data_IF_686395763545
#
_entry.id   IF_686395763545
#
_cell.length_a   1.000
_cell.length_b   1.000
_cell.length_c   1.000
_cell.angle_alpha   90.00
_cell.angle_beta   90.00
_cell.angle_gamma   90.00
#
_symmetry.space_group_name_H-M   'P 1'
#
loop_
_entity.id
_entity.type
_entity.pdbx_description
1 polymer ?
#
# COMPACT_ATOMS: atom_id res chain seq x y z
N UNK A 1 10.39 29.03 37.71
CA UNK A 1 11.04 29.63 36.35
C UNK A 1 11.37 28.43 34.90
N UNK A 2 9.80 28.60 34.43
CA UNK A 2 9.62 27.12 33.67
C UNK A 2 8.92 28.16 32.18
N UNK A 3 8.59 29.39 32.29
CA UNK A 3 7.87 29.78 31.27
C UNK A 3 8.15 30.50 29.70
N UNK A 4 9.31 30.31 29.58
CA UNK A 4 10.14 30.27 28.43
C UNK A 4 10.14 29.49 27.19
N UNK A 5 9.90 28.64 27.48
CA UNK A 5 9.07 27.66 26.68
C UNK A 5 7.86 28.20 25.89
N UNK A 6 7.13 27.76 26.88
CA UNK A 6 5.50 28.34 26.23
C UNK A 6 5.39 29.66 25.27
N UNK A 7 6.13 30.75 25.63
CA UNK A 7 5.44 31.87 25.04
C UNK A 7 6.31 31.51 23.55
N UNK A 8 7.94 30.93 23.02
CA UNK A 8 8.23 30.88 21.98
C UNK A 8 7.34 30.28 21.03
N UNK A 9 6.58 29.16 21.91
CA UNK A 9 5.34 28.14 20.99
C UNK A 9 4.41 29.09 20.35
N UNK A 10 4.30 29.78 21.09
CA UNK A 10 2.56 31.17 21.34
C UNK A 10 3.05 32.53 20.03
N UNK A 11 4.49 32.80 20.01
CA UNK A 11 4.84 33.74 18.92
C UNK A 11 4.90 33.16 17.65
N UNK A 12 5.52 31.62 17.48
CA UNK A 12 5.29 31.03 16.27
C UNK A 12 4.29 30.14 15.08
N UNK A 13 2.81 29.83 16.34
CA UNK A 13 1.52 30.25 16.09
C UNK A 13 0.93 31.44 15.27
N UNK A 14 1.35 32.67 16.00
CA UNK A 14 0.71 33.71 15.31
C UNK A 14 1.42 34.36 14.22
N UNK A 15 2.36 34.40 13.97
CA UNK A 15 3.19 34.34 12.39
C UNK A 15 2.66 33.43 11.13
N UNK A 16 2.22 32.19 11.24
CA UNK A 16 1.72 31.56 10.47
C UNK A 16 0.69 31.51 9.95
N UNK A 17 -0.51 32.37 10.65
CA UNK A 17 -2.18 32.91 10.64
C UNK A 17 -2.25 34.08 9.66
N UNK A 18 -1.40 35.06 10.07
CA UNK A 18 -1.50 36.57 9.40
C UNK A 18 -1.34 36.50 7.98
N UNK A 19 -1.07 35.21 7.33
CA UNK A 19 -0.53 35.38 5.64
C UNK A 19 -1.37 34.66 4.42
N UNK A 20 -2.78 33.91 5.14
CA UNK A 20 -3.79 33.69 4.64
C UNK A 20 -5.04 33.90 4.68
N UNK A 21 -5.38 35.40 4.67
CA UNK A 21 -6.75 35.88 4.45
C UNK A 21 -6.97 36.71 3.33
N UNK A 22 -7.31 35.98 2.22
CA UNK A 22 -8.02 36.46 1.12
C UNK A 22 -8.79 35.31 0.23
N UNK A 23 -10.29 35.58 -0.25
CA UNK A 23 -11.11 34.90 -0.77
C UNK A 23 -11.67 33.37 -0.71
N UNK A 24 -12.83 33.45 0.21
CA UNK A 24 -14.30 32.35 0.25
C UNK A 24 -14.59 33.15 -1.03
N UNK A 25 -15.23 31.77 -1.30
CA UNK A 25 -16.85 31.34 -1.67
C UNK A 25 -17.01 29.79 -2.45
N UNK A 26 -18.28 29.47 -1.99
CA UNK A 26 -18.17 28.27 -2.00
C UNK A 26 -18.53 27.03 -3.25
N UNK A 27 -18.73 25.71 -3.02
CA UNK A 27 -18.87 24.53 -3.83
C UNK A 27 -19.79 24.58 -4.48
N UNK A 28 -20.18 23.89 -5.71
CA UNK A 28 -20.74 22.98 -6.08
C UNK A 28 -20.22 21.41 -6.18
N UNK A 29 -20.96 20.44 -5.89
CA UNK A 29 -20.92 18.91 -6.30
C UNK A 29 -20.93 18.79 -7.58
N UNK A 30 -20.25 18.07 -8.61
CA UNK A 30 -20.67 17.02 -9.72
C UNK A 30 -19.74 15.90 -9.77
N UNK A 31 -20.28 14.28 -10.62
CA UNK A 31 -19.64 13.73 -10.77
C UNK A 31 -18.30 14.36 -12.32
N UNK A 32 -17.42 13.33 -12.26
CA UNK A 32 -17.11 12.47 -13.27
C UNK A 32 -15.58 11.99 -12.92
N UNK A 33 -15.42 10.67 -13.22
CA UNK A 33 -13.74 10.06 -13.56
C UNK A 33 -13.04 10.32 -14.06
N UNK A 34 -11.85 10.47 -13.80
CA UNK A 34 -10.86 10.35 -14.68
C UNK A 34 -9.46 10.41 -13.66
N UNK A 35 -8.99 9.06 -13.85
CA UNK A 35 -7.64 8.10 -13.07
C UNK A 35 -6.60 8.58 -13.76
N UNK A 36 -6.18 10.07 -13.34
CA UNK A 36 -4.73 10.97 -13.27
C UNK A 36 -3.64 10.01 -11.98
N UNK A 37 -3.02 9.16 -12.82
CA UNK A 37 -1.64 9.03 -11.89
C UNK A 37 -0.88 9.93 -12.69
N UNK A 38 -0.56 10.68 -11.10
CA UNK A 38 0.91 11.86 -11.00
C UNK A 38 1.60 10.90 -10.81
N UNK A 39 2.65 10.53 -11.58
CA UNK A 39 3.92 10.88 -11.52
C UNK A 39 5.10 11.61 -10.53
N UNK A 40 5.10 11.93 -9.38
CA UNK A 40 5.79 12.41 -8.55
C UNK A 40 7.60 11.94 -8.55
N UNK A 41 7.65 12.60 -9.65
CA UNK A 41 9.59 12.65 -9.50
C UNK A 41 10.00 13.28 -8.09
N UNK A 42 10.36 12.99 -7.59
CA UNK A 42 11.44 13.21 -6.16
C UNK A 42 12.46 12.68 -6.14
N UNK A 43 13.68 13.34 -7.13
CA UNK A 43 14.93 13.87 -7.30
C UNK A 43 15.50 14.49 -5.59
N UNK A 44 16.37 13.20 -4.94
CA UNK A 44 17.36 13.64 -4.76
C UNK A 44 17.84 12.87 -3.26
N UNK A 45 19.34 12.24 -3.56
CA UNK A 45 19.55 11.32 -2.25
C UNK A 45 20.61 10.52 -2.88
N UNK A 46 21.83 10.96 -3.19
CA UNK A 46 22.84 9.73 -3.54
C UNK A 46 23.84 9.41 -2.26
N UNK A 47 23.79 7.86 -1.86
CA UNK A 47 24.72 7.22 -1.16
C UNK A 47 24.96 6.06 -1.91
N UNK A 48 26.63 6.45 -2.59
CA UNK A 48 27.06 5.06 -3.05
C UNK A 48 27.63 4.29 -2.13
N UNK A 49 27.17 2.92 -1.85
CA UNK A 49 27.76 1.77 -1.65
C UNK A 49 26.98 0.14 -2.03
N UNK A 50 27.30 -0.32 -2.86
CA UNK A 50 26.94 -1.66 -3.59
C UNK A 50 25.98 -1.31 -4.47
N UNK A 51 26.50 -1.42 -5.74
CA UNK A 51 24.90 -1.74 -6.87
C UNK A 51 25.19 -3.07 -7.03
N UNK A 52 24.85 -3.98 -5.99
CA UNK A 52 24.15 -5.31 -6.61
C UNK A 52 23.07 -4.61 -7.75
N UNK A 53 23.11 -5.49 -8.45
CA UNK A 53 22.53 -5.70 -9.94
C UNK A 53 21.33 -5.92 -10.23
N UNK A 54 20.43 -5.67 -8.92
CA UNK A 54 19.07 -5.68 -8.43
C UNK A 54 18.03 -4.67 -9.17
N UNK A 55 17.29 -5.51 -10.10
CA UNK A 55 16.29 -5.28 -11.36
C UNK A 55 15.15 -4.89 -10.26
N UNK A 56 14.85 -3.48 -10.40
CA UNK A 56 13.76 -2.83 -9.49
C UNK A 56 12.66 -3.87 -9.48
N UNK A 57 11.70 -4.18 -8.93
CA UNK A 57 10.49 -5.12 -8.79
C UNK A 57 9.40 -4.17 -10.00
N UNK A 58 9.55 -3.39 -9.87
CA UNK A 58 8.56 -2.28 -10.52
C UNK A 58 9.00 -2.39 -12.29
N UNK A 59 9.94 -2.82 -12.70
CA UNK A 59 10.52 -3.29 -13.96
C UNK A 59 10.55 -4.61 -14.26
N UNK A 60 10.46 -5.24 -13.21
CA UNK A 60 9.96 -7.21 -13.75
C UNK A 60 8.52 -7.33 -13.39
N UNK A 61 8.02 -6.68 -12.35
CA UNK A 61 6.13 -7.31 -12.16
C UNK A 61 5.42 -6.54 -12.45
N UNK A 62 4.70 -7.20 -13.15
CA UNK A 62 3.47 -6.12 -13.88
C UNK A 62 2.41 -5.83 -12.67
N UNK A 63 2.25 -4.82 -12.22
CA UNK A 63 1.00 -4.19 -10.99
C UNK A 63 -0.36 -4.70 -11.73
N UNK A 64 -0.89 -5.40 -10.81
CA UNK A 64 -2.15 -5.97 -10.51
C UNK A 64 -3.07 -5.36 -10.21
N UNK A 65 -4.38 -4.80 -10.09
CA UNK A 65 -5.41 -4.18 -9.26
C UNK A 65 -6.65 -5.69 -9.61
N UNK A 66 -6.98 -5.77 -7.90
CA UNK A 66 -7.98 -6.31 -7.86
C UNK A 66 -9.13 -5.90 -6.80
N UNK A 67 -10.39 -6.71 -7.11
CA UNK A 67 -11.25 -6.36 -6.32
C UNK A 67 -11.26 -7.67 -5.40
N UNK A 68 -11.44 -7.83 -4.07
CA UNK A 68 -11.85 -8.89 -3.18
C UNK A 68 -12.77 -8.39 -2.47
N UNK A 69 -13.50 -9.75 -1.82
CA UNK A 69 -14.78 -9.69 -0.61
C UNK A 69 -13.49 -8.63 0.78
N UNK A 70 -14.44 -8.21 1.51
CA UNK A 70 -13.66 -8.01 2.88
C UNK A 70 -13.47 -8.91 3.48
N UNK A 71 -14.02 -9.87 3.64
CA UNK A 71 -13.73 -11.47 4.47
C UNK A 71 -12.04 -11.84 4.12
N UNK A 72 -11.86 -12.19 2.71
CA UNK A 72 -10.74 -12.10 2.17
C UNK A 72 -9.30 -10.60 2.13
N UNK A 73 -10.08 -9.71 2.37
CA UNK A 73 -8.95 -8.63 2.35
C UNK A 73 -8.48 -8.53 3.95
N UNK A 74 -9.71 -8.93 4.86
CA UNK A 74 -8.99 -9.10 6.44
C UNK A 74 -7.77 -10.64 6.65
N UNK A 75 -8.19 -11.57 6.01
CA UNK A 75 -7.65 -12.68 5.96
C UNK A 75 -6.47 -12.85 5.26
N UNK A 76 -6.02 -12.32 4.30
CA UNK A 76 -5.01 -11.80 3.54
C UNK A 76 -3.78 -11.50 4.50
N UNK A 77 -4.45 -10.46 4.79
CA UNK A 77 -3.63 -8.97 6.05
C UNK A 77 -3.23 -10.05 7.41
N UNK A 78 -4.43 -11.09 7.94
CA UNK A 78 -3.83 -11.48 9.55
C UNK A 78 -2.97 -12.60 8.60
N UNK A 79 -3.02 -13.26 7.66
CA UNK A 79 -2.07 -14.13 7.29
C UNK A 79 -0.52 -13.73 6.75
N UNK A 80 -0.69 -12.45 6.12
CA UNK A 80 0.96 -12.02 5.91
C UNK A 80 1.23 -11.18 7.30
N UNK A 81 0.73 -10.71 8.14
CA UNK A 81 1.37 -10.10 9.68
C UNK A 81 1.73 -11.61 10.08
N UNK A 82 0.69 -12.52 9.97
CA UNK A 82 2.26 -13.90 10.68
C UNK A 82 3.07 -14.59 10.36
N UNK A 83 2.50 -14.52 8.98
CA UNK A 83 3.83 -15.18 8.01
C UNK A 83 5.41 -13.83 8.01
N UNK A 84 5.04 -13.06 8.15
CA UNK A 84 6.11 -11.89 8.48
C UNK A 84 6.70 -12.01 9.46
N UNK A 85 6.29 -12.43 10.54
CA UNK A 85 6.49 -12.22 11.71
C UNK A 85 7.62 -13.51 11.88
N UNK A 86 6.74 -14.40 11.29
CA UNK A 86 7.87 -15.78 11.69
C UNK A 86 8.69 -16.26 10.70
N UNK A 87 8.70 -15.51 9.43
CA UNK A 87 10.24 -15.52 8.54
C UNK A 87 11.14 -14.55 9.13
N UNK A 88 10.44 -13.28 9.45
CA UNK A 88 11.98 -12.36 10.22
C UNK A 88 12.28 -12.87 11.04
N UNK A 89 11.54 -14.04 12.12
CA UNK A 89 12.42 -14.16 13.08
C UNK A 89 12.96 -15.41 12.96
N UNK A 90 13.05 -16.15 11.80
CA UNK A 90 13.80 -17.23 11.53
C UNK A 90 15.05 -16.82 11.08
N UNK A 91 14.65 -16.08 9.90
CA UNK A 91 15.51 -15.68 9.13
C UNK A 91 16.63 -14.56 9.02
N UNK A 92 16.39 -13.94 9.96
CA UNK A 92 16.84 -12.66 10.17
C UNK A 92 16.38 -11.56 8.83
N UNK A 93 15.78 -11.92 7.61
CA UNK A 93 15.40 -11.60 6.88
C UNK A 93 14.29 -10.46 6.48
N UNK A 94 13.84 -9.11 5.25
CA UNK A 94 12.23 -8.67 5.58
C UNK A 94 11.95 -9.34 4.03
N UNK A 95 10.23 -9.64 4.94
CA UNK A 95 9.31 -10.24 3.99
C UNK A 95 8.17 -9.12 3.81
N UNK A 96 8.70 -8.70 2.61
CA UNK A 96 8.01 -7.84 2.16
C UNK A 96 6.77 -8.24 1.17
N UNK A 97 5.46 -7.67 1.09
CA UNK A 97 4.28 -7.85 0.84
C UNK A 97 3.85 -7.90 -0.37
N UNK A 98 4.64 -7.10 -1.56
CA UNK A 98 4.24 -6.96 -2.83
C UNK A 98 5.86 -7.67 -3.60
N UNK A 99 6.43 -8.13 -2.96
CA UNK A 99 7.86 -8.68 -3.09
C UNK A 99 7.50 -10.22 -3.18
N UNK A 100 6.93 -10.83 -1.75
CA UNK A 100 7.37 -12.20 -1.82
C UNK A 100 5.49 -12.65 -1.44
N UNK A 101 4.51 -12.15 -0.29
CA UNK A 101 3.69 -12.58 -0.11
C UNK A 101 2.56 -12.69 -1.35
N UNK A 102 2.29 -11.59 -1.41
CA UNK A 102 1.33 -11.95 -2.89
C UNK A 102 1.62 -12.52 -4.06
N UNK A 103 2.66 -12.96 -4.59
CA UNK A 103 3.46 -13.42 -5.83
C UNK A 103 3.17 -15.12 -5.00
N UNK A 104 3.70 -15.29 -3.85
CA UNK A 104 3.24 -16.89 -3.18
C UNK A 104 1.97 -17.20 -2.89
N UNK A 105 0.63 -16.28 -2.63
CA UNK A 105 -0.12 -16.90 -2.73
C UNK A 105 -0.98 -16.68 -3.73
N UNK A 106 -0.71 -16.02 -5.04
CA UNK A 106 -1.41 -16.34 -6.07
C UNK A 106 -0.53 -17.52 -7.22
N UNK A 107 0.65 -18.01 -6.86
CA UNK A 107 1.32 -19.16 -7.25
C UNK A 107 0.64 -20.59 -7.31
N UNK A 108 0.07 -20.27 -5.21
CA UNK A 108 -0.66 -21.28 -4.99
C UNK A 108 -2.10 -21.21 -4.95
N UNK A 109 -2.57 -20.33 -5.60
CA UNK A 109 -4.03 -20.09 -5.72
C UNK A 109 -4.04 -20.17 -7.55
N UNK A 110 -3.39 -20.33 -8.07
CA UNK A 110 -3.04 -21.29 -9.35
C UNK A 110 -3.32 -22.48 -9.45
N UNK A 111 -1.84 -22.89 -8.18
CA UNK A 111 -1.80 -24.56 -8.45
C UNK A 111 -3.10 -25.07 -7.95
N UNK A 112 -3.68 -24.02 -6.90
CA UNK A 112 -4.99 -25.07 -6.00
C UNK A 112 -6.02 -25.15 -7.25
N UNK A 113 -5.99 -23.81 -8.27
CA UNK A 113 -7.37 -23.96 -9.36
C UNK A 113 -6.61 -24.87 -10.46
N UNK A 114 -5.52 -25.25 -11.01
CA UNK A 114 -4.78 -26.09 -11.98
C UNK A 114 -5.29 -27.23 -11.56
N UNK A 115 -5.84 -28.35 -12.82
CA UNK A 115 -6.37 -29.74 -12.42
C UNK A 115 -7.86 -29.74 -12.54
N UNK A 116 -8.99 -28.13 -11.55
CA UNK A 116 -10.14 -28.42 -11.80
C UNK A 116 -11.36 -28.21 -13.36
N UNK A 117 -11.86 -29.03 -12.90
CA UNK A 117 -13.23 -28.93 -14.07
C UNK A 117 -14.08 -27.34 -13.98
N UNK A 118 -14.98 -27.51 -15.00
CA UNK A 118 -16.08 -26.38 -14.99
C UNK A 118 -16.97 -26.19 -14.02
N UNK A 119 -17.61 -27.63 -13.44
CA UNK A 119 -18.61 -27.75 -12.47
C UNK A 119 -17.85 -27.49 -11.11
N UNK A 120 -16.58 -27.87 -11.06
CA UNK A 120 -15.75 -27.46 -9.02
C UNK A 120 -15.65 -26.12 -9.21
N UNK A 121 -15.49 -25.40 -10.31
CA UNK A 121 -15.18 -23.81 -10.37
C UNK A 121 -16.37 -23.61 -9.96
N UNK A 122 -17.38 -23.83 -10.59
CA UNK A 122 -18.41 -23.20 -10.47
C UNK A 122 -19.54 -23.27 -9.16
N UNK A 123 -18.88 -24.23 -8.45
CA UNK A 123 -19.26 -24.44 -7.06
C UNK A 123 -18.74 -24.21 -6.07
N UNK A 124 -17.40 -24.08 -6.34
CA UNK A 124 -16.73 -22.54 -5.89
C UNK A 124 -16.67 -21.15 -5.57
N UNK A 125 -17.33 -20.94 -7.01
CA UNK A 125 -17.96 -19.33 -7.14
C UNK A 125 -19.20 -19.22 -6.22
N UNK A 126 -19.68 -20.26 -6.45
CA UNK A 126 -21.17 -20.06 -5.63
C UNK A 126 -21.01 -20.02 -3.94
N UNK A 127 -20.20 -21.03 -3.47
CA UNK A 127 -19.61 -20.48 -1.95
C UNK A 127 -19.14 -19.85 -1.55
N UNK A 128 -18.61 -18.88 -2.61
CA UNK A 128 -17.72 -17.37 -2.54
C UNK A 128 -18.71 -16.61 -2.08
N UNK A 129 -19.74 -15.98 -2.74
CA UNK A 129 -20.51 -15.04 -3.35
C UNK A 129 -22.06 -15.31 -2.50
N UNK A 130 -22.16 -16.31 -1.86
CA UNK A 130 -23.17 -16.97 -1.12
C UNK A 130 -22.85 -16.36 0.09
#
# INVERSE_FOLDING_TARGET
MTDDRAERLRKRRKQSTEGVESERQPAPASNDGEATIERSDSSNGASESGASDSVSIKEEQIGTYMYLPEIQTKELRRLYNVLKAEYEFEYDEEFEKNRHFYPLVVQYGIEGLDGLDTSEIRSRLEQLYE
#
